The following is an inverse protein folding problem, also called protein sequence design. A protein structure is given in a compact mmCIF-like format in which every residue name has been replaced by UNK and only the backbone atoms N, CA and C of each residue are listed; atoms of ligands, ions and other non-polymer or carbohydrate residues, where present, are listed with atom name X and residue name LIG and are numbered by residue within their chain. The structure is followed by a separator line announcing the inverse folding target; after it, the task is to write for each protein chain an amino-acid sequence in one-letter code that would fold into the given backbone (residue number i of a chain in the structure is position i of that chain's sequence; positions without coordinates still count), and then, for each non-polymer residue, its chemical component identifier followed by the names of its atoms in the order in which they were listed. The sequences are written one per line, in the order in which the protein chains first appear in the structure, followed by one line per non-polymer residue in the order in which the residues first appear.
data_IF_064652688444
#
_entry.id   IF_064652688444
#
_cell.length_a   1.000
_cell.length_b   1.000
_cell.length_c   1.000
_cell.angle_alpha   90.00
_cell.angle_beta   90.00
_cell.angle_gamma   90.00
#
_symmetry.space_group_name_H-M   'P 1'
#
loop_
_entity.id
_entity.type
_entity.pdbx_description
1 polymer ?
#
# COMPACT_ATOMS: atom_id res chain seq x y z
N UNK A 1 21.34 -27.59 -2.64
CA UNK A 1 20.71 -27.23 -2.81
C UNK A 1 20.42 -25.69 -3.48
N UNK A 2 19.75 -25.26 -4.35
CA UNK A 2 19.12 -24.26 -4.53
C UNK A 2 18.87 -23.02 -4.10
N UNK A 3 19.84 -22.57 -4.15
CA UNK A 3 20.15 -21.35 -3.31
C UNK A 3 18.89 -20.05 -4.19
N UNK A 4 17.27 -20.59 -3.70
CA UNK A 4 16.35 -19.22 -3.75
C UNK A 4 16.04 -18.50 -3.29
N UNK A 5 15.98 -17.49 -3.69
CA UNK A 5 15.54 -15.92 -3.11
C UNK A 5 14.30 -16.27 -1.97
N UNK A 6 14.11 -15.12 -0.91
CA UNK A 6 13.32 -15.34 -0.17
C UNK A 6 11.65 -14.85 -0.52
N UNK A 7 11.53 -14.69 -1.73
CA UNK A 7 10.33 -14.71 -2.17
C UNK A 7 9.88 -15.89 -3.28
N UNK A 8 11.28 -16.64 -3.17
CA UNK A 8 10.72 -17.50 -3.93
C UNK A 8 10.31 -18.70 -3.34
N UNK A 9 11.12 -18.70 -1.95
CA UNK A 9 10.48 -19.49 -1.17
C UNK A 9 9.28 -19.51 -0.73
N UNK A 10 8.48 -18.06 -0.03
CA UNK A 10 7.11 -17.85 -0.03
C UNK A 10 6.39 -17.75 -1.66
N UNK A 11 7.02 -18.04 -2.47
CA UNK A 11 5.85 -18.58 -3.51
C UNK A 11 5.95 -20.02 -3.53
N UNK A 12 7.16 -20.60 -2.54
CA UNK A 12 6.43 -22.53 -3.15
C UNK A 12 5.54 -22.81 -1.65
N UNK A 13 5.16 -21.92 -0.61
CA UNK A 13 4.80 -21.70 0.29
C UNK A 13 2.99 -21.38 -0.47
N UNK A 14 2.79 -20.40 -1.05
CA UNK A 14 1.73 -19.94 -1.59
C UNK A 14 1.58 -21.19 -2.70
N UNK A 15 2.27 -21.73 -3.15
CA UNK A 15 1.43 -22.56 -4.08
C UNK A 15 0.53 -23.79 -3.14
N UNK A 16 0.69 -24.15 -2.43
CA UNK A 16 0.02 -24.73 -1.05
C UNK A 16 -1.24 -24.29 -1.19
N UNK A 17 -1.36 -23.19 -0.97
CA UNK A 17 -2.67 -22.73 -0.80
C UNK A 17 -3.54 -22.42 -2.08
N UNK A 18 -2.75 -22.03 -2.91
CA UNK A 18 -3.50 -21.33 -3.98
C UNK A 18 -3.72 -22.26 -5.09
N UNK A 19 -3.62 -23.40 -5.06
CA UNK A 19 -3.71 -24.96 -5.66
C UNK A 19 -5.26 -25.29 -5.95
N UNK A 20 -6.16 -25.20 -5.07
CA UNK A 20 -7.55 -25.27 -4.92
C UNK A 20 -8.43 -24.33 -5.58
N UNK A 21 -7.78 -23.19 -5.94
CA UNK A 21 -8.09 -21.98 -6.42
C UNK A 21 -7.71 -21.80 -7.95
N UNK A 22 -6.87 -22.21 -8.26
CA UNK A 22 -6.49 -22.10 -9.59
C UNK A 22 -6.51 -23.20 -10.66
N UNK A 23 -6.18 -23.01 -12.02
CA UNK A 23 -6.56 -23.69 -12.60
C UNK A 23 -5.00 -24.97 -13.04
N UNK A 24 -4.70 -25.91 -13.88
CA UNK A 24 -3.79 -26.82 -13.87
C UNK A 24 -2.52 -25.20 -14.78
N UNK A 25 -2.83 -24.91 -15.76
CA UNK A 25 -2.12 -24.22 -16.73
C UNK A 25 -1.80 -23.07 -15.50
N UNK A 26 -2.62 -22.49 -14.91
CA UNK A 26 -1.87 -21.34 -14.26
C UNK A 26 -0.82 -21.44 -12.79
N UNK A 27 -1.49 -23.01 -12.91
CA UNK A 27 -0.91 -23.54 -11.37
C UNK A 27 0.65 -24.01 -12.06
N UNK A 28 0.72 -24.58 -13.11
CA UNK A 28 2.28 -24.32 -13.88
C UNK A 28 3.19 -23.43 -14.04
N UNK A 29 2.49 -22.22 -14.55
CA UNK A 29 2.79 -20.49 -14.50
C UNK A 29 3.11 -20.35 -13.17
N UNK A 30 2.91 -20.78 -12.16
CA UNK A 30 3.19 -20.01 -10.65
C UNK A 30 4.23 -20.94 -10.08
N UNK A 31 4.58 -22.66 -10.73
CA UNK A 31 5.40 -23.09 -10.02
C UNK A 31 6.88 -22.74 -10.81
N UNK A 32 6.43 -22.66 -12.13
CA UNK A 32 7.97 -21.54 -13.02
C UNK A 32 8.22 -20.17 -13.26
N UNK A 33 7.37 -19.68 -11.74
CA UNK A 33 7.49 -17.96 -11.65
C UNK A 33 9.04 -17.52 -10.78
N UNK A 34 9.40 -17.14 -11.91
CA UNK A 34 10.67 -16.37 -11.22
C UNK A 34 12.18 -17.76 -11.36
N UNK A 35 11.54 -18.78 -11.84
CA UNK A 35 12.75 -19.72 -12.48
C UNK A 35 13.89 -19.27 -12.99
N UNK A 36 13.46 -18.76 -14.46
CA UNK A 36 14.30 -17.64 -15.36
C UNK A 36 14.50 -16.27 -15.70
N UNK A 37 15.88 -15.90 -15.27
CA UNK A 37 16.00 -14.74 -15.32
C UNK A 37 17.27 -14.26 -16.24
N UNK A 38 17.11 -12.99 -16.67
CA UNK A 38 18.09 -12.61 -17.75
C UNK A 38 18.39 -11.23 -17.71
N UNK A 39 19.74 -11.08 -17.49
CA UNK A 39 20.35 -9.40 -17.45
C UNK A 39 20.79 -9.41 -18.71
N UNK A 40 20.95 -7.93 -18.78
CA UNK A 40 21.67 -7.21 -19.59
C UNK A 40 23.19 -6.47 -18.69
N UNK A 41 23.89 -6.50 -19.38
CA UNK A 41 25.30 -6.42 -18.72
C UNK A 41 26.09 -5.69 -19.44
N UNK A 42 26.85 -5.02 -18.73
CA UNK A 42 28.32 -4.18 -18.75
C UNK A 42 29.26 -5.55 -19.66
N UNK A 43 30.29 -4.77 -20.24
CA UNK A 43 31.07 -5.65 -21.30
C UNK A 43 32.04 -5.77 -19.78
N UNK A 44 32.01 -5.85 -18.67
CA UNK A 44 33.25 -6.65 -17.64
C UNK A 44 31.97 -7.60 -16.89
N UNK A 45 30.43 -7.48 -17.03
CA UNK A 45 29.69 -8.31 -16.56
C UNK A 45 29.64 -7.72 -15.00
N UNK A 46 30.51 -6.55 -14.53
CA UNK A 46 30.09 -6.45 -13.49
C UNK A 46 28.97 -5.77 -12.64
N UNK A 47 28.27 -4.73 -13.61
CA UNK A 47 27.05 -4.25 -13.67
C UNK A 47 25.68 -4.74 -13.93
N UNK A 48 24.96 -5.52 -13.74
CA UNK A 48 23.93 -5.93 -14.42
C UNK A 48 22.37 -5.72 -13.70
N UNK A 49 21.96 -5.26 -14.85
CA UNK A 49 20.55 -5.10 -14.79
C UNK A 49 19.11 -6.14 -15.57
N UNK A 50 18.57 -6.42 -14.74
CA UNK A 50 17.72 -7.44 -14.74
C UNK A 50 16.65 -6.97 -16.06
N UNK A 51 16.82 -7.67 -17.26
CA UNK A 51 15.86 -7.22 -18.30
C UNK A 51 14.58 -8.44 -18.58
N UNK A 52 14.56 -9.65 -18.45
CA UNK A 52 13.81 -10.09 -18.65
C UNK A 52 13.36 -11.15 -17.28
N UNK A 53 12.10 -11.66 -17.22
CA UNK A 53 11.79 -13.02 -16.04
C UNK A 53 10.52 -13.93 -16.03
N UNK A 54 10.35 -14.71 -16.53
CA UNK A 54 9.37 -15.53 -16.14
C UNK A 54 8.36 -15.25 -15.43
N UNK A 55 7.78 -14.63 -15.13
CA UNK A 55 6.23 -14.09 -14.23
C UNK A 55 5.10 -15.07 -13.86
N UNK A 56 4.38 -15.50 -13.38
CA UNK A 56 2.97 -15.91 -13.62
C UNK A 56 1.93 -14.89 -13.71
N UNK A 57 2.33 -13.44 -12.87
CA UNK A 57 1.87 -12.20 -13.21
C UNK A 57 0.10 -12.70 -11.91
N UNK A 58 0.12 -13.66 -11.36
CA UNK A 58 -1.22 -14.02 -9.90
C UNK A 58 -0.60 -12.86 -9.09
N UNK A 59 -1.73 -12.20 -8.79
CA UNK A 59 -1.62 -11.40 -7.38
C UNK A 59 -1.04 -10.98 -6.31
N UNK A 60 -1.39 -12.99 -6.02
CA UNK A 60 -0.97 -13.47 -4.50
C UNK A 60 0.46 -13.98 -4.76
N UNK A 61 0.97 -13.96 -5.88
CA UNK A 61 2.23 -14.38 -5.98
C UNK A 61 3.52 -13.53 -5.51
N UNK A 62 4.20 -13.73 -4.37
CA UNK A 62 5.36 -12.90 -3.61
C UNK A 62 5.93 -12.40 -4.49
N UNK A 63 6.12 -13.44 -5.60
CA UNK A 63 7.37 -12.56 -6.54
C UNK A 63 6.92 -11.17 -7.60
N UNK A 64 5.73 -11.85 -7.99
CA UNK A 64 4.51 -10.97 -8.92
C UNK A 64 4.58 -9.53 -7.83
N UNK A 65 3.77 -10.06 -7.27
CA UNK A 65 3.15 -8.86 -6.13
C UNK A 65 4.52 -7.90 -5.40
N UNK A 66 5.46 -8.25 -4.86
CA UNK A 66 6.42 -7.33 -5.03
C UNK A 66 7.70 -6.16 -5.72
N UNK A 67 7.65 -6.97 -7.32
CA UNK A 67 8.52 -6.52 -8.52
C UNK A 67 6.55 -5.39 -8.65
N UNK A 68 5.45 -5.82 -8.63
CA UNK A 68 4.22 -4.55 -8.76
C UNK A 68 4.21 -3.83 -7.82
N UNK A 69 4.41 -3.80 -6.67
CA UNK A 69 5.23 -2.55 -5.59
C UNK A 69 6.24 -2.07 -5.96
N UNK A 70 7.38 -2.43 -6.76
CA UNK A 70 8.41 -1.07 -6.84
C UNK A 70 8.32 -0.58 -8.02
N UNK A 71 7.38 -1.37 -9.11
CA UNK A 71 7.22 -0.40 -10.09
C UNK A 71 6.23 0.57 -9.63
N UNK A 72 5.07 0.49 -8.98
CA UNK A 72 4.03 1.01 -8.27
C UNK A 72 4.64 2.22 -7.62
N UNK A 73 5.62 1.69 -6.70
CA UNK A 73 6.45 2.96 -6.01
C UNK A 73 7.23 3.63 -6.85
N UNK A 74 8.01 3.67 -7.95
CA UNK A 74 8.36 4.60 -8.89
C UNK A 74 7.93 5.21 -10.09
N UNK A 75 6.02 4.80 -9.93
CA UNK A 75 5.39 5.29 -10.87
C UNK A 75 4.43 6.30 -10.03
N UNK A 76 4.09 6.42 -8.24
CA UNK A 76 4.26 7.25 -7.45
C UNK A 76 5.17 8.39 -7.06
N UNK A 77 6.20 7.79 -6.86
CA UNK A 77 7.46 8.73 -6.91
C UNK A 77 7.66 9.51 -7.85
N UNK A 78 7.42 9.41 -9.30
CA UNK A 78 7.86 10.43 -10.48
C UNK A 78 6.53 11.59 -10.56
N UNK A 79 5.03 10.89 -10.27
CA UNK A 79 4.05 11.32 -10.19
C UNK A 79 4.10 12.50 -8.86
N UNK A 80 4.83 12.20 -7.52
CA UNK A 80 4.84 13.25 -6.36
C UNK A 80 5.54 14.31 -6.90
N UNK A 81 6.97 14.07 -7.37
CA UNK A 81 7.66 14.86 -7.71
C UNK A 81 6.94 15.71 -8.88
N UNK A 82 6.46 15.23 -9.61
CA UNK A 82 5.94 16.54 -11.36
C UNK A 82 4.71 17.60 -10.18
N UNK A 83 4.15 16.91 -9.60
CA UNK A 83 3.30 17.55 -8.66
C UNK A 83 3.59 18.29 -7.55
N UNK A 84 4.80 18.40 -6.92
CA UNK A 84 5.55 19.13 -6.48
C UNK A 84 6.43 20.11 -7.11
N UNK A 85 6.52 20.02 -8.25
CA UNK A 85 7.83 20.93 -8.92
C UNK A 85 6.63 22.08 -9.82
N UNK A 86 5.56 21.01 -10.59
CA UNK A 86 4.86 21.78 -11.56
C UNK A 86 3.30 22.50 -10.91
N UNK A 87 2.59 21.34 -10.06
CA UNK A 87 1.68 21.80 -9.37
C UNK A 87 1.97 22.70 -7.80
N UNK A 88 2.88 22.94 -7.62
CA UNK A 88 3.24 23.56 -6.40
C UNK A 88 2.83 23.16 -5.22
N UNK A 89 2.39 21.60 -5.03
CA UNK A 89 1.57 20.98 -4.01
C UNK A 89 2.72 20.49 -2.98
N UNK A 90 2.08 19.81 -2.03
CA UNK A 90 2.91 19.13 -0.92
C UNK A 90 2.20 17.68 -0.49
N UNK A 91 2.25 16.88 -0.10
CA UNK A 91 1.94 15.94 0.72
C UNK A 91 2.12 15.68 1.70
N UNK A 92 0.57 14.96 2.14
CA UNK A 92 0.43 14.06 3.26
C UNK A 92 0.21 12.78 3.68
N UNK A 93 0.78 12.02 4.44
CA UNK A 93 0.47 10.60 4.40
C UNK A 93 -0.12 10.50 6.28
N UNK A 94 -1.46 9.97 5.67
CA UNK A 94 -2.30 9.90 6.48
C UNK A 94 -2.36 8.19 6.48
N UNK A 95 -2.62 7.38 8.31
CA UNK A 95 -2.72 5.99 8.24
C UNK A 95 -3.98 6.06 9.28
N UNK A 96 -5.07 5.29 8.81
CA UNK A 96 -6.31 5.42 9.30
C UNK A 96 -6.60 3.81 9.81
N UNK A 97 -6.40 3.69 10.87
CA UNK A 97 -6.66 2.84 11.60
C UNK A 97 -7.59 1.94 12.58
N UNK A 98 -7.97 0.93 12.87
CA UNK A 98 -9.41 0.85 13.76
C UNK A 98 -8.91 -0.47 14.56
N UNK A 99 -10.15 -1.22 15.82
CA UNK A 99 -9.98 -1.99 16.28
C UNK A 99 -9.19 -3.38 15.76
N UNK A 100 -8.70 -4.15 16.32
CA UNK A 100 -8.26 -5.46 15.98
C UNK A 100 -9.81 -6.59 15.50
N UNK A 101 -10.20 -7.10 14.75
CA UNK A 101 -11.30 -7.83 14.26
C UNK A 101 -10.60 -9.79 14.23
N UNK A 102 -11.52 -10.48 14.45
CA UNK A 102 -11.81 -11.34 14.33
C UNK A 102 -11.76 -12.19 12.45
N UNK A 103 -11.45 -13.42 12.39
CA UNK A 103 -11.36 -13.44 10.89
C UNK A 103 -12.42 -13.56 10.30
N UNK A 104 -13.39 -14.25 11.03
CA UNK A 104 -15.04 -14.03 10.81
C UNK A 104 -16.11 -12.77 10.51
N UNK A 105 -15.41 -11.67 10.75
CA UNK A 105 -15.70 -9.88 10.96
C UNK A 105 -14.87 -9.53 10.28
N UNK A 106 -13.79 -10.18 9.87
CA UNK A 106 -12.79 -9.19 8.80
C UNK A 106 -13.36 -8.63 7.12
N UNK A 107 -14.56 -9.74 6.88
CA UNK A 107 -14.72 -8.99 5.90
C UNK A 107 -15.93 -8.00 5.45
N UNK A 108 -16.95 -7.72 6.52
CA UNK A 108 -17.68 -6.78 6.77
C UNK A 108 -17.08 -5.72 7.59
N UNK A 109 -16.03 -5.87 8.19
CA UNK A 109 -15.30 -4.58 8.99
C UNK A 109 -14.23 -3.94 7.75
N UNK A 110 -13.70 -4.50 6.56
CA UNK A 110 -13.51 -3.74 5.66
C UNK A 110 -14.28 -3.65 4.71
N UNK A 111 -15.64 -3.37 4.52
CA UNK A 111 -16.77 -2.81 4.08
C UNK A 111 -17.23 -2.08 4.36
N UNK A 112 -17.34 -2.01 5.86
CA UNK A 112 -17.68 -0.96 6.31
C UNK A 112 -16.60 0.26 6.48
N UNK A 113 -15.69 0.15 6.85
CA UNK A 113 -14.01 1.05 6.51
C UNK A 113 -13.94 1.66 5.26
N UNK A 114 -14.42 0.53 4.43
CA UNK A 114 -14.58 1.44 2.89
C UNK A 114 -15.86 2.59 2.71
N UNK A 115 -16.68 2.33 3.34
CA UNK A 115 -18.02 3.28 3.17
C UNK A 115 -17.54 4.61 4.53
N UNK A 116 -17.37 4.30 5.43
CA UNK A 116 -16.12 5.28 6.15
C UNK A 116 -15.58 6.16 5.43
N UNK A 117 -14.42 5.49 5.00
CA UNK A 117 -13.54 6.49 4.29
C UNK A 117 -14.23 7.11 3.39
N UNK A 118 -15.51 6.65 2.75
CA UNK A 118 -16.11 7.15 1.28
C UNK A 118 -16.87 8.34 2.22
N UNK A 119 -17.69 8.31 3.17
CA UNK A 119 -18.10 9.34 3.85
C UNK A 119 -16.47 10.67 4.51
N UNK A 120 -15.90 10.17 4.76
CA UNK A 120 -14.46 10.93 5.10
C UNK A 120 -14.54 12.03 3.82
N UNK A 121 -14.11 11.30 2.70
CA UNK A 121 -13.52 11.88 1.55
C UNK A 121 -14.58 12.67 0.99
N UNK A 122 -15.76 12.26 0.95
CA UNK A 122 -17.03 13.55 0.85
C UNK A 122 -17.00 14.81 1.90
N UNK A 123 -16.28 14.65 2.86
CA UNK A 123 -16.78 15.71 4.24
C UNK A 123 -16.19 17.10 3.32
N UNK A 124 -17.07 18.55 3.65
CA UNK A 124 -16.48 19.50 3.21
C UNK A 124 -15.09 19.88 3.49
N UNK A 125 -14.81 19.54 4.84
CA UNK A 125 -13.24 19.79 5.13
C UNK A 125 -11.86 18.92 4.64
N UNK A 126 -12.28 17.28 4.18
CA UNK A 126 -11.75 16.77 3.57
C UNK A 126 -11.38 17.50 1.84
N UNK A 127 -12.64 17.27 1.60
CA UNK A 127 -12.74 18.04 0.17
C UNK A 127 -11.85 19.39 -0.09
N UNK A 128 -12.27 20.53 1.00
CA UNK A 128 -11.19 21.34 0.60
C UNK A 128 -9.55 21.54 0.60
N UNK A 129 -9.48 20.76 1.61
CA UNK A 129 -7.84 20.49 1.50
C UNK A 129 -7.06 19.31 0.39
N UNK A 130 -7.83 18.24 -0.07
CA UNK A 130 -7.62 17.48 -0.84
C UNK A 130 -7.33 17.67 -2.21
N UNK A 131 -6.77 17.87 -3.22
CA UNK A 131 -6.34 17.73 -4.49
C UNK A 131 -6.13 16.98 -5.60
N UNK A 132 -6.11 15.48 -4.60
CA UNK A 132 -6.29 14.30 -4.95
C UNK A 132 -5.55 13.17 -4.24
N UNK A 133 -6.01 12.37 -4.25
CA UNK A 133 -5.57 11.39 -2.96
C UNK A 133 -4.89 9.61 -4.12
N UNK A 134 -3.93 9.12 -3.24
CA UNK A 134 -4.06 7.15 -3.49
C UNK A 134 -4.33 6.89 -2.07
N UNK A 135 -5.01 5.92 -1.96
CA UNK A 135 -5.43 5.44 -0.80
C UNK A 135 -5.36 3.26 -1.04
N UNK A 136 -4.63 2.91 0.40
CA UNK A 136 -4.65 1.41 0.28
C UNK A 136 -4.62 1.00 1.24
N UNK A 137 -5.84 -0.30 1.51
CA UNK A 137 -5.99 -1.42 2.66
C UNK A 137 -5.13 -1.68 2.89
N UNK A 138 -4.66 -2.35 3.86
CA UNK A 138 -3.65 -3.21 4.15
C UNK A 138 -4.59 -4.13 5.63
N UNK A 139 -4.04 -5.14 5.75
CA UNK A 139 -4.26 -6.10 7.08
C UNK A 139 -3.23 -6.66 7.16
N UNK A 140 -3.01 -6.20 8.50
CA UNK A 140 -2.03 -6.94 9.26
C UNK A 140 -2.65 -8.02 10.15
N UNK A 141 -2.09 -9.07 10.62
CA UNK A 141 -2.24 -10.62 11.46
C UNK A 141 -1.55 -10.80 12.63
N UNK A 142 -2.26 -10.49 13.75
CA UNK A 142 -1.38 -10.60 15.00
C UNK A 142 -1.69 -11.73 15.49
N UNK A 143 0.01 -12.93 15.35
CA UNK A 143 -0.52 -14.21 15.75
C UNK A 143 -0.70 -14.75 17.04
N UNK A 144 -0.48 -13.89 17.98
CA UNK A 144 -0.52 -14.19 19.43
C UNK A 144 -2.01 -14.16 19.57
N UNK A 145 -2.90 -13.00 19.48
CA UNK A 145 -4.07 -12.58 19.51
C UNK A 145 -5.07 -13.20 18.32
N UNK A 146 -4.87 -13.99 17.51
CA UNK A 146 -5.24 -14.67 16.31
C UNK A 146 -6.12 -13.14 15.39
N UNK A 147 -5.58 -12.05 15.75
CA UNK A 147 -6.54 -11.23 14.97
C UNK A 147 -6.19 -10.28 13.87
N UNK A 148 -6.83 -9.55 13.16
CA UNK A 148 -6.45 -8.55 12.10
C UNK A 148 -7.11 -7.77 12.77
N UNK A 149 -5.87 -6.37 11.97
CA UNK A 149 -6.04 -4.94 12.03
C UNK A 149 -6.31 -4.61 10.56
N UNK A 150 -7.67 -4.34 10.18
CA UNK A 150 -7.16 -3.21 8.94
C UNK A 150 -7.23 -1.93 8.67
N UNK A 151 -6.12 -1.32 7.77
CA UNK A 151 -6.22 0.19 8.02
C UNK A 151 -5.83 0.71 6.86
N UNK A 152 -6.24 2.01 6.58
CA UNK A 152 -5.98 3.04 5.32
C UNK A 152 -4.92 3.52 5.71
N UNK A 153 -3.27 3.74 4.80
CA UNK A 153 -2.61 4.43 3.56
C UNK A 153 -3.12 5.31 3.24
N UNK A 154 -2.90 6.69 3.32
CA UNK A 154 -3.60 7.41 2.46
C UNK A 154 -2.21 8.52 1.94
N UNK A 155 -2.36 8.57 1.03
CA UNK A 155 -1.00 9.67 0.29
C UNK A 155 -2.19 10.53 -0.20
N UNK A 156 -2.08 12.13 0.16
CA UNK A 156 -2.84 13.35 0.00
C UNK A 156 -2.05 14.73 -0.99
N UNK A 157 -2.57 15.05 -1.83
CA UNK A 157 -2.01 15.90 -2.47
C UNK A 157 -2.59 17.66 -1.90
N UNK A 158 -1.76 18.36 -1.11
CA UNK A 158 -2.24 19.48 -0.41
C UNK A 158 -1.36 20.55 -0.91
N UNK A 159 -2.61 21.80 -1.22
CA UNK A 159 -2.23 23.05 -1.25
C UNK A 159 -0.64 23.44 -0.29
N UNK A 160 0.86 23.76 -0.84
CA UNK A 160 2.25 24.59 0.02
C UNK A 160 1.21 25.51 1.59
N UNK A 161 0.47 26.02 1.62
CA UNK A 161 0.01 26.67 2.62
C UNK A 161 -0.32 25.83 3.41
N UNK A 162 -0.81 24.80 3.07
CA UNK A 162 -1.47 23.72 4.19
C UNK A 162 -1.39 23.40 5.78
N UNK A 163 0.32 23.69 5.72
CA UNK A 163 0.84 23.77 6.71
C UNK A 163 1.10 25.24 7.83
N UNK A 164 0.77 25.76 7.15
CA UNK A 164 0.97 27.34 7.89
C UNK A 164 -0.61 28.21 7.79
N UNK A 165 -1.31 27.41 7.18
CA UNK A 165 -3.31 28.04 7.07
C UNK A 165 -3.86 27.26 7.84
N UNK A 166 -4.25 28.08 9.13
CA UNK A 166 -4.71 27.30 10.32
C UNK A 166 -6.35 27.50 9.98
N UNK A 167 -6.63 27.82 8.83
CA UNK A 167 -7.99 27.55 8.65
C UNK A 167 -8.12 26.26 7.78
N UNK A 168 -7.48 25.97 7.34
CA UNK A 168 -7.26 24.85 6.21
C UNK A 168 -6.52 23.75 6.90
N UNK A 169 -5.50 23.68 8.35
CA UNK A 169 -4.77 23.00 8.55
C UNK A 169 -6.00 21.94 9.42
N UNK A 170 -5.63 20.52 9.46
CA UNK A 170 -6.34 19.79 9.99
C UNK A 170 -5.24 18.84 11.07
N UNK A 171 -5.53 19.03 12.30
CA UNK A 171 -4.38 18.75 13.31
C UNK A 171 -4.57 16.79 13.51
N UNK A 172 -3.77 16.15 13.86
CA UNK A 172 -3.70 14.59 14.46
C UNK A 172 -4.95 14.63 15.09
N UNK A 173 -5.89 15.22 15.96
CA UNK A 173 -6.80 15.17 17.08
C UNK A 173 -7.74 15.28 15.69
N UNK A 174 -8.27 16.47 15.46
CA UNK A 174 -9.02 16.90 14.02
C UNK A 174 -9.12 15.68 13.25
N UNK A 175 -8.32 14.88 12.56
CA UNK A 175 -8.41 13.75 11.93
C UNK A 175 -8.64 12.73 12.53
N UNK A 176 -8.26 12.40 14.15
CA UNK A 176 -8.67 11.46 15.03
C UNK A 176 -10.06 11.58 15.18
N UNK A 177 -10.75 12.43 15.34
CA UNK A 177 -12.16 12.97 15.69
C UNK A 177 -13.59 12.55 14.06
N UNK A 178 -13.13 12.84 13.35
CA UNK A 178 -13.35 13.08 12.07
C UNK A 178 -13.65 11.70 11.48
N UNK A 179 -12.66 10.68 12.06
CA UNK A 179 -12.27 9.13 11.70
C UNK A 179 -13.23 8.55 12.25
N UNK A 180 -13.30 8.83 13.72
CA UNK A 180 -14.70 8.41 15.12
C UNK A 180 -15.81 8.50 14.09
N UNK A 181 -16.00 10.08 13.92
CA UNK A 181 -17.20 10.18 13.53
C UNK A 181 -17.56 9.54 12.06
N UNK A 182 -16.93 9.07 11.16
CA UNK A 182 -17.29 8.10 10.25
C UNK A 182 -17.30 7.03 9.99
N UNK A 183 -17.01 6.58 11.16
CA UNK A 183 -16.80 4.96 11.27
C UNK A 183 -18.07 5.00 12.64
N UNK A 184 -18.51 5.66 13.17
CA UNK A 184 -18.99 5.26 14.42
C UNK A 184 -18.24 4.67 15.49
N UNK A 185 -16.91 4.38 15.64
CA UNK A 185 -16.52 3.94 16.07
C UNK A 185 -15.17 4.78 17.88
N UNK A 186 -16.21 4.83 18.65
CA UNK A 186 -14.54 5.64 19.47
C UNK A 186 -14.18 4.80 19.87
N UNK A 187 -13.58 4.14 20.27
CA UNK A 187 -13.10 3.22 21.25
C UNK A 187 -11.60 3.64 20.21
N UNK A 188 -11.69 3.74 18.76
CA UNK A 188 -10.19 4.00 17.60
C UNK A 188 -9.54 5.60 18.34
N UNK A 189 -8.32 4.69 19.13
CA UNK A 189 -7.62 5.80 19.91
C UNK A 189 -6.30 6.52 19.33
N UNK A 190 -6.00 6.47 17.57
CA UNK A 190 -5.04 6.62 17.28
C UNK A 190 -5.04 6.90 15.92
N UNK A 191 -4.81 7.67 15.48
CA UNK A 191 -4.60 7.99 13.43
C UNK A 191 -2.96 8.90 13.46
N UNK A 192 -2.26 8.00 12.31
CA UNK A 192 -1.01 8.93 12.46
C UNK A 192 -1.03 9.79 11.15
N UNK A 193 -0.90 10.99 10.71
CA UNK A 193 -0.35 12.03 9.92
C UNK A 193 0.74 12.73 9.94
N UNK A 194 1.51 12.81 8.78
CA UNK A 194 2.75 13.45 8.39
C UNK A 194 2.94 14.05 7.18
N UNK A 195 4.13 15.16 7.53
CA UNK A 195 3.90 15.57 5.87
C UNK A 195 5.15 14.90 5.12
N UNK A 196 4.79 14.46 3.96
CA UNK A 196 6.17 13.48 3.61
C UNK A 196 7.46 14.22 3.05
N UNK A 197 8.60 14.08 3.50
CA UNK A 197 9.69 14.82 3.19
C UNK A 197 10.94 14.30 2.22
N UNK A 198 11.45 14.75 1.13
CA UNK A 198 11.59 14.78 -0.13
C UNK A 198 12.44 13.46 -0.14
N UNK A 199 13.26 13.03 0.94
CA UNK A 199 14.12 11.64 0.91
C UNK A 199 13.63 10.69 1.85
N UNK A 200 12.56 11.04 1.99
CA UNK A 200 11.73 9.77 2.86
C UNK A 200 10.73 8.68 1.40
N UNK A 201 11.33 7.27 1.18
CA UNK A 201 10.67 6.70 0.39
C UNK A 201 10.05 5.38 1.13
N UNK A 202 10.13 5.55 2.44
CA UNK A 202 9.52 4.41 3.02
C UNK A 202 8.02 4.49 3.18
N UNK A 203 7.21 5.88 3.35
CA UNK A 203 5.92 6.25 3.32
C UNK A 203 5.45 5.64 2.04
N UNK A 204 6.82 5.77 0.86
CA UNK A 204 6.13 5.45 -0.68
C UNK A 204 6.18 3.99 -0.67
N UNK A 205 7.00 3.45 -0.48
CA UNK A 205 6.90 2.02 0.04
C UNK A 205 6.26 1.10 0.18
N UNK A 206 5.40 2.00 1.96
CA UNK A 206 4.34 1.21 2.57
C UNK A 206 2.88 1.35 1.44
N UNK A 207 3.12 2.58 0.76
CA UNK A 207 1.90 2.78 -0.58
C UNK A 207 1.89 1.81 -1.60
N UNK A 208 3.19 1.36 -1.88
CA UNK A 208 3.08 0.36 -2.80
C UNK A 208 2.99 -1.01 -2.50
N UNK A 209 3.43 -1.04 -0.68
CA UNK A 209 3.65 -2.98 -0.87
C UNK A 209 3.06 -3.57 -1.12
N UNK A 210 1.52 -3.85 -1.18
CA UNK A 210 1.13 -5.46 -1.36
C UNK A 210 0.27 -4.91 -2.73
N UNK A 211 0.63 -3.61 -3.79
CA UNK A 211 -0.58 -2.98 -4.31
C UNK A 211 -1.52 -4.49 -5.31
N UNK A 212 -2.74 -4.78 -4.94
CA UNK A 212 -3.27 -5.87 -5.43
C UNK A 212 -3.31 -5.91 -7.12
#
# INVERSE_FOLDING_TARGET
MDKYTEKKQRNQVFQKFIERHVREGQMYLIKDCNTFLSFVADKTLQKKKLYKSNLCKNRFCPVCAWRKARKDALGLSLMMQYIKQKEQKEFLFLTLTTPNVKSDDLESEIKHYNQSFRRLSNRKKFKSIAKGYVRKLEVTYNQKRDDYNPHFHVLIAVNKSYFKDTKSYISQKEWLDLWRDVTGIDEITQVHVQKIKQNNNEELYEMAKYSG
#
